data_IF_592594693771
#
_entry.id   IF_592594693771
#
_cell.length_a   1.000
_cell.length_b   1.000
_cell.length_c   1.000
_cell.angle_alpha   90.00
_cell.angle_beta   90.00
_cell.angle_gamma   90.00
#
_symmetry.space_group_name_H-M   'P 1'
#
loop_
_entity.id
_entity.type
_entity.pdbx_description
1 polymer ?
#
# COMPACT_ATOMS: atom_id res chain seq x y z
N UNK A 1 15.53 16.64 4.31
CA UNK A 1 15.49 16.56 2.65
C UNK A 1 14.10 16.58 2.43
N UNK A 2 13.47 17.16 1.33
CA UNK A 2 11.59 17.24 1.05
C UNK A 2 11.43 15.60 0.51
N UNK A 3 11.05 14.90 1.78
CA UNK A 3 10.44 13.95 1.08
C UNK A 3 9.18 13.34 0.02
N UNK A 4 8.32 14.20 0.16
CA UNK A 4 7.83 14.58 -0.88
C UNK A 4 7.97 13.78 -2.55
N UNK A 5 9.11 14.15 -2.83
CA UNK A 5 9.41 13.63 -4.05
C UNK A 5 9.80 11.95 -4.22
N UNK A 6 9.98 11.84 -3.40
CA UNK A 6 10.38 10.00 -2.90
C UNK A 6 8.77 9.25 -2.91
N UNK A 7 7.80 9.77 -1.87
CA UNK A 7 6.98 9.38 -1.87
C UNK A 7 6.01 9.74 -3.15
N UNK A 8 6.21 9.93 -3.95
CA UNK A 8 5.61 10.37 -5.30
C UNK A 8 5.97 9.47 -6.22
N UNK A 9 7.15 9.27 -6.33
CA UNK A 9 7.92 8.40 -7.51
C UNK A 9 7.21 6.16 -6.37
N UNK A 10 7.57 6.90 -5.07
CA UNK A 10 6.81 5.14 -4.87
C UNK A 10 5.51 5.07 -4.70
N UNK A 11 4.69 6.50 -4.50
CA UNK A 11 3.36 5.72 -5.17
C UNK A 11 3.09 5.29 -6.96
N UNK A 12 4.00 5.91 -7.94
CA UNK A 12 3.82 5.63 -9.12
C UNK A 12 4.42 4.46 -9.55
N UNK A 13 5.55 3.92 -8.26
CA UNK A 13 5.89 2.37 -8.50
C UNK A 13 4.78 1.27 -7.95
N UNK A 14 4.75 2.06 -6.67
CA UNK A 14 2.82 1.21 -6.41
C UNK A 14 1.94 0.75 -7.42
N UNK A 15 1.80 2.07 -7.97
CA UNK A 15 0.66 1.81 -9.42
C UNK A 15 1.13 1.48 -10.54
N UNK A 16 2.43 1.27 -10.58
CA UNK A 16 3.11 0.53 -11.75
C UNK A 16 2.80 -1.16 -11.36
N UNK A 17 3.16 -2.13 -10.10
CA UNK A 17 3.37 -3.18 -9.31
C UNK A 17 1.37 -3.15 -9.72
N UNK A 18 0.85 -2.30 -9.01
CA UNK A 18 -0.96 -2.35 -8.92
C UNK A 18 -1.07 -3.12 -11.21
N UNK A 19 -0.54 -2.35 -11.96
CA UNK A 19 -1.06 -2.91 -12.89
C UNK A 19 -0.46 -3.94 -13.48
N UNK A 20 0.92 -4.31 -13.13
CA UNK A 20 1.43 -5.21 -13.98
C UNK A 20 0.74 -6.41 -12.92
N UNK A 21 0.87 -6.50 -11.46
CA UNK A 21 0.16 -7.48 -10.96
C UNK A 21 -1.23 -7.30 -11.68
N UNK A 22 -2.19 -7.14 -12.07
CA UNK A 22 -3.64 -7.03 -12.70
C UNK A 22 -3.46 -7.52 -13.57
N UNK A 23 -2.67 -7.46 -14.96
CA UNK A 23 -2.19 -7.69 -15.66
C UNK A 23 -1.96 -9.53 -15.89
N UNK A 24 -1.07 -9.87 -14.70
CA UNK A 24 -0.66 -10.89 -14.50
C UNK A 24 -1.34 -11.85 -13.89
N UNK A 25 -3.14 -11.41 -12.57
CA UNK A 25 -4.07 -12.19 -12.64
C UNK A 25 -4.85 -12.19 -13.74
N UNK A 26 -5.02 -11.17 -14.24
CA UNK A 26 -5.93 -10.92 -15.55
C UNK A 26 -5.37 -12.33 -16.99
N UNK A 27 -4.32 -12.62 -17.08
CA UNK A 27 -4.30 -13.38 -18.28
C UNK A 27 -5.02 -14.65 -17.44
N UNK A 28 -5.15 -15.60 -16.41
CA UNK A 28 -5.76 -16.47 -16.23
C UNK A 28 -7.54 -16.22 -15.69
N UNK A 29 -7.72 -15.09 -16.45
CA UNK A 29 -9.16 -15.40 -15.92
C UNK A 29 -9.96 -16.63 -16.45
N UNK A 30 -9.60 -16.96 -17.48
CA UNK A 30 -10.64 -18.46 -17.95
C UNK A 30 -10.54 -19.35 -17.21
N UNK A 31 -9.97 -19.33 -16.38
CA UNK A 31 -9.76 -20.90 -15.73
C UNK A 31 -10.29 -20.98 -14.42
N UNK A 32 -10.95 -21.75 -14.18
CA UNK A 32 -12.26 -21.81 -12.97
C UNK A 32 -11.61 -22.22 -12.02
N UNK A 33 -10.30 -23.21 -12.14
CA UNK A 33 -9.87 -23.82 -11.19
C UNK A 33 -8.98 -22.74 -10.94
N UNK A 34 -8.26 -21.62 -11.40
CA UNK A 34 -7.31 -21.08 -11.11
C UNK A 34 -7.16 -20.70 -9.67
N UNK A 35 -5.67 -20.73 -8.76
CA UNK A 35 -5.61 -20.50 -7.62
C UNK A 35 -7.24 -21.22 -6.46
N UNK A 36 -7.23 -22.58 -7.04
CA UNK A 36 -8.26 -23.35 -5.74
C UNK A 36 -9.77 -22.86 -6.36
N UNK A 37 -9.90 -21.81 -7.36
CA UNK A 37 -11.65 -21.41 -7.55
C UNK A 37 -12.24 -20.10 -7.04
N UNK A 38 -13.16 -19.25 -7.39
CA UNK A 38 -13.23 -18.42 -7.02
C UNK A 38 -13.26 -18.11 -6.01
N UNK A 39 -13.89 -18.70 -4.67
CA UNK A 39 -14.17 -18.93 -3.40
C UNK A 39 -12.75 -19.14 -2.47
N UNK A 40 -11.72 -19.41 -2.90
CA UNK A 40 -10.30 -19.83 -2.39
C UNK A 40 -9.99 -18.74 -1.73
N UNK A 41 -9.25 -18.84 -0.50
CA UNK A 41 -8.24 -18.11 0.59
C UNK A 41 -7.26 -17.27 -0.63
N UNK A 42 -6.76 -18.22 -1.14
CA UNK A 42 -5.73 -17.80 -2.20
C UNK A 42 -6.04 -16.49 -3.03
N UNK A 43 -6.97 -16.84 -3.99
CA UNK A 43 -7.63 -15.75 -4.86
C UNK A 43 -8.12 -14.72 -4.19
N UNK A 44 -8.69 -14.74 -3.03
CA UNK A 44 -9.09 -13.76 -2.53
C UNK A 44 -7.67 -12.81 -1.88
N UNK A 45 -6.95 -13.27 -1.21
CA UNK A 45 -5.39 -12.42 -1.02
C UNK A 45 -4.86 -11.73 -1.86
N UNK A 46 -4.82 -12.93 -3.17
CA UNK A 46 -3.92 -12.10 -4.23
C UNK A 46 -4.87 -11.00 -4.71
N UNK A 47 -5.73 -10.85 -5.22
CA UNK A 47 -6.65 -9.59 -5.56
C UNK A 47 -6.74 -8.73 -4.30
N UNK A 48 -6.88 -8.77 -3.00
CA UNK A 48 -6.46 -7.56 -2.01
C UNK A 48 -5.21 -6.96 -2.18
N UNK A 49 -4.38 -8.27 -2.61
CA UNK A 49 -2.51 -7.05 -2.54
C UNK A 49 -2.65 -6.50 -3.63
N UNK A 50 -3.47 -7.02 -4.65
CA UNK A 50 -3.19 -6.41 -6.42
C UNK A 50 -4.22 -5.04 -5.67
N UNK A 51 -5.41 -4.85 -5.19
CA UNK A 51 -5.88 -3.53 -4.85
C UNK A 51 -4.66 -2.99 -3.85
N UNK A 52 -4.18 -3.51 -3.11
CA UNK A 52 -3.45 -2.59 -2.30
C UNK A 52 -2.17 -2.00 -2.69
N UNK A 53 -1.60 -2.55 -3.87
CA UNK A 53 -0.60 -2.09 -4.68
C UNK A 53 -1.24 -0.25 -5.25
N UNK A 54 -2.42 -0.84 -6.11
CA UNK A 54 -3.28 0.80 -6.28
C UNK A 54 -3.30 1.65 -5.18
N UNK A 55 -4.15 1.02 -4.04
CA UNK A 55 -4.78 1.88 -2.93
C UNK A 55 -3.86 2.36 -2.23
N UNK A 56 -2.44 1.87 -1.87
CA UNK A 56 -1.79 2.40 -1.68
C UNK A 56 -0.52 3.61 -2.36
N UNK A 57 -1.08 2.83 -3.38
CA UNK A 57 0.08 3.66 -4.63
C UNK A 57 -0.51 4.74 -4.70
N UNK A 58 -1.91 5.46 -4.98
CA UNK A 58 -3.12 6.40 -4.80
C UNK A 58 -2.15 7.27 -3.38
N UNK A 59 -2.58 6.98 -2.10
CA UNK A 59 -2.16 6.99 -0.67
C UNK A 59 -0.80 8.21 -0.82
N UNK A 60 -0.09 7.20 -1.52
CA UNK A 60 1.62 7.95 -1.74
C UNK A 60 1.40 9.20 -2.45
N UNK A 61 1.32 9.44 -3.88
CA UNK A 61 0.62 10.46 -4.31
C UNK A 61 0.01 11.44 -4.17
N UNK A 62 -1.51 10.81 -3.85
CA UNK A 62 -1.90 12.28 -2.76
C UNK A 62 -0.99 12.94 -1.46
N UNK A 63 -0.56 12.41 -0.63
CA UNK A 63 0.24 12.90 0.46
C UNK A 63 0.84 13.44 0.04
N UNK A 64 1.83 13.30 -1.10
CA UNK A 64 3.13 13.96 -1.67
C UNK A 64 2.38 15.48 -2.26
N UNK A 65 1.43 15.25 -2.86
CA UNK A 65 0.49 16.54 -3.70
C UNK A 65 0.04 17.47 -2.21
N UNK A 66 -0.59 16.78 -1.21
CA UNK A 66 -1.38 17.77 0.38
C UNK A 66 -0.25 18.18 0.93
N UNK A 67 0.66 17.37 0.69
CA UNK A 67 1.97 18.25 1.91
C UNK A 67 2.76 19.46 1.15
N UNK A 68 2.69 19.09 0.00
CA UNK A 68 3.13 20.04 -1.14
C UNK A 68 2.48 21.08 -0.99
N UNK A 69 1.02 21.38 -0.81
CA UNK A 69 0.19 22.43 -0.81
C UNK A 69 -0.25 22.68 0.81
N UNK A 70 -0.11 21.50 1.43
CA UNK A 70 0.38 22.82 3.31
C UNK A 70 1.13 21.36 3.50
N UNK A 71 2.45 22.06 4.08
CA UNK A 71 3.23 21.65 4.61
C UNK A 71 3.16 21.36 6.23
N UNK A 72 3.15 20.44 7.00
CA UNK A 72 3.26 20.02 8.32
C UNK A 72 4.49 19.98 8.89
N UNK A 73 5.03 19.87 10.41
CA UNK A 73 6.29 19.86 10.73
C UNK A 73 6.80 18.78 10.23
N UNK A 74 8.33 18.69 10.20
CA UNK A 74 9.06 18.26 9.90
C UNK A 74 9.24 16.21 10.27
N UNK A 75 9.45 16.37 11.79
CA UNK A 75 8.75 15.20 12.28
C UNK A 75 7.74 14.43 11.90
N UNK A 76 6.81 15.03 11.61
CA UNK A 76 5.22 14.59 11.68
C UNK A 76 5.38 14.12 10.27
N UNK A 77 6.02 14.89 9.02
CA UNK A 77 6.55 14.58 8.01
C UNK A 77 7.10 13.31 7.57
N UNK A 78 8.22 12.99 8.42
CA UNK A 78 9.02 12.14 8.39
C UNK A 78 8.09 10.78 9.05
N UNK A 79 7.49 10.73 9.76
CA UNK A 79 6.66 9.90 10.62
C UNK A 79 5.70 9.16 9.35
N UNK A 80 5.47 10.41 8.45
CA UNK A 80 3.85 10.02 7.65
C UNK A 80 4.55 9.49 6.43
N UNK A 81 5.94 10.18 5.93
CA UNK A 81 6.15 9.45 4.84
C UNK A 81 6.87 7.94 4.76
N UNK A 82 7.39 7.71 6.25
CA UNK A 82 8.24 6.54 6.43
C UNK A 82 6.68 5.30 6.45
N UNK A 83 5.54 5.60 7.27
CA UNK A 83 4.42 4.64 7.24
C UNK A 83 3.70 4.52 6.35
N UNK A 84 3.51 5.87 4.88
CA UNK A 84 2.98 5.29 3.44
C UNK A 84 3.73 4.43 3.01
N UNK A 85 4.81 4.80 2.42
CA UNK A 85 6.21 4.01 2.19
C UNK A 85 6.09 2.75 2.90
N UNK A 86 6.71 1.83 3.60
CA UNK A 86 6.55 0.94 4.27
C UNK A 86 4.85 0.20 4.85
N UNK A 87 4.02 0.66 4.16
CA UNK A 87 3.25 0.42 4.17
C UNK A 87 2.35 0.12 2.74
N UNK A 88 2.73 0.37 1.83
CA UNK A 88 3.09 0.46 0.30
C UNK A 88 3.62 -0.48 -0.18
N UNK A 89 4.60 -1.15 0.86
CA UNK A 89 5.22 -2.27 0.61
C UNK A 89 4.83 -3.59 1.02
N UNK A 90 4.77 -3.25 2.17
CA UNK A 90 4.22 -4.67 3.05
C UNK A 90 2.90 -4.60 3.16
N UNK A 91 2.08 -3.84 2.86
CA UNK A 91 0.66 -4.30 2.68
C UNK A 91 0.63 -5.53 1.48
N UNK A 92 1.31 -5.32 0.32
CA UNK A 92 1.36 -6.06 -1.45
C UNK A 92 1.80 -7.90 -0.96
N UNK A 93 3.19 -7.39 0.19
CA UNK A 93 3.97 -8.51 -0.10
C UNK A 93 3.21 -8.99 1.05
N UNK A 94 2.60 -8.64 2.28
CA UNK A 94 1.81 -9.48 3.32
C UNK A 94 0.80 -10.58 2.34
N UNK A 95 0.08 -9.53 1.72
CA UNK A 95 -1.10 -10.08 1.13
C UNK A 95 -0.78 -11.48 -0.10
N UNK A 96 0.51 -11.30 -0.82
CA UNK A 96 0.55 -12.12 -1.53
C UNK A 96 1.17 -13.59 -0.91
N UNK A 97 2.59 -12.80 0.32
CA UNK A 97 2.92 -14.54 0.84
C UNK A 97 2.22 -14.79 1.09
N UNK A 98 1.18 -14.27 2.38
CA UNK A 98 -0.02 -15.55 3.02
C UNK A 98 -1.16 -15.93 2.08
N UNK A 99 -0.95 -15.67 0.85
CA UNK A 99 -1.75 -16.58 0.05
C UNK A 99 -1.08 -17.99 -0.06
N UNK A 100 0.08 -17.92 -0.52
CA UNK A 100 1.10 -19.07 -0.15
C UNK A 100 1.44 -19.78 1.38
N UNK A 101 1.52 -18.88 2.39
CA UNK A 101 1.61 -19.52 3.76
C UNK A 101 0.50 -18.69 4.55
N UNK A 102 -0.12 -19.51 4.87
CA UNK A 102 -1.09 -19.16 5.76
C UNK A 102 -0.34 -17.95 7.28
N UNK A 103 0.33 -18.27 8.15
CA UNK A 103 1.47 -18.40 9.13
C UNK A 103 1.45 -16.73 8.62
N UNK A 104 1.94 -16.23 7.46
CA UNK A 104 2.35 -14.71 7.12
C UNK A 104 0.93 -13.92 7.49
N UNK A 105 -0.05 -14.23 7.32
CA UNK A 105 -1.17 -13.46 8.42
C UNK A 105 -0.84 -13.00 9.70
N UNK A 106 -0.30 -13.31 10.21
CA UNK A 106 0.51 -12.46 11.85
C UNK A 106 1.53 -11.36 10.95
N UNK A 107 1.77 -10.99 10.12
CA UNK A 107 2.28 -10.19 9.86
C UNK A 107 1.36 -8.70 9.29
N UNK A 108 0.21 -8.97 9.16
CA UNK A 108 -0.78 -7.88 8.88
C UNK A 108 -0.78 -6.57 9.58
N UNK A 109 -0.82 -6.69 11.21
CA UNK A 109 0.05 -5.67 11.82
C UNK A 109 0.59 -5.05 11.42
N UNK A 110 1.69 -5.00 10.79
CA UNK A 110 2.92 -4.34 10.42
C UNK A 110 2.50 -3.25 9.48
N UNK A 111 2.11 -3.63 8.40
CA UNK A 111 1.42 -2.76 7.52
C UNK A 111 0.38 -1.53 7.99
N UNK A 112 -0.48 -1.99 8.91
CA UNK A 112 -1.60 -1.50 9.68
C UNK A 112 -1.34 -0.87 10.14
N UNK A 113 -0.70 -0.42 11.14
CA UNK A 113 0.54 0.22 12.29
C UNK A 113 1.01 0.98 11.74
N UNK A 114 1.77 0.91 10.42
CA UNK A 114 2.58 1.56 9.30
C UNK A 114 1.48 2.81 9.08
N UNK A 115 0.49 1.99 8.14
CA UNK A 115 -0.34 3.24 7.64
C UNK A 115 -0.92 4.03 8.81
N UNK A 116 -1.32 3.41 9.57
CA UNK A 116 -2.18 3.68 10.82
C UNK A 116 -1.42 5.27 11.40
N UNK A 117 -0.15 5.37 11.76
CA UNK A 117 0.53 5.87 12.16
C UNK A 117 0.80 7.39 11.01
N UNK A 118 1.09 7.07 9.86
CA UNK A 118 1.06 7.82 8.58
C UNK A 118 0.02 8.96 8.49
N UNK A 119 -1.33 8.14 8.17
CA UNK A 119 -2.22 8.91 8.94
C UNK A 119 -2.78 9.73 9.55
N UNK A 120 -2.40 9.17 10.91
CA UNK A 120 -2.79 10.04 12.26
C UNK A 120 -1.46 10.97 12.23
N UNK A 121 -0.34 10.95 11.64
CA UNK A 121 0.62 12.06 11.63
C UNK A 121 0.59 13.72 10.65
N UNK A 122 0.01 12.25 9.44
CA UNK A 122 -0.68 13.95 8.86
C UNK A 122 -2.09 14.83 9.34
N UNK A 123 -2.96 14.09 9.62
CA UNK A 123 -4.12 14.92 10.60
C UNK A 123 -3.70 15.16 11.64
N UNK A 124 -2.62 15.31 12.61
CA UNK A 124 -2.25 15.86 13.73
C UNK A 124 -1.22 17.24 13.17
N UNK A 125 -0.46 17.14 12.12
CA UNK A 125 0.58 17.99 11.63
C UNK A 125 -0.59 19.18 11.30
N UNK A 126 -2.20 18.70 10.09
CA UNK A 126 -2.57 19.64 9.93
C UNK A 126 -4.08 20.49 10.63
N UNK A 127 -4.13 19.43 11.78
CA UNK A 127 -5.18 20.25 12.79
C UNK A 127 -4.33 21.67 14.00
N UNK A 128 -2.89 20.76 13.92
CA UNK A 128 -2.23 21.71 15.27
C UNK A 128 -0.91 22.43 14.33
N UNK A 129 -1.29 22.57 13.07
CA UNK A 129 -0.40 23.74 12.35
C UNK A 129 -0.60 24.95 11.88
#
# INVERSE_FOLDING_TARGET
MNLAPINLVAGWMGLLGGVASGMVIGLCFHRDGWLGGYGSFRRRLVRLGHIAFLGLGFVNVLYALSVAQRPIAATLEHIASGGFMLGAVTMPLCCFLAAWRTPFRHLFPVPVASILAGVLSVLIGWVWA
#
